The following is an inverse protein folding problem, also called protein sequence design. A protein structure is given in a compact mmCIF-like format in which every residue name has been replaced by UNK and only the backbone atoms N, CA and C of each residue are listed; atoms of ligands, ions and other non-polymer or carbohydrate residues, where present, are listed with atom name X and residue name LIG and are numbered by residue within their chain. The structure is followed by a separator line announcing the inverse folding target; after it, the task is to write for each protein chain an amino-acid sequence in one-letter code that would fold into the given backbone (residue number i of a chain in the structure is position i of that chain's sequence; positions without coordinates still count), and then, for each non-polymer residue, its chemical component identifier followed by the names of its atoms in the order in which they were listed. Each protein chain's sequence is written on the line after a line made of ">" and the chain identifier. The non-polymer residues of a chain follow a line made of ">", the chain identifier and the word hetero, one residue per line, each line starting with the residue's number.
data_IF_972200442530
#
_entry.id   IF_972200442530
#
_cell.length_a   1.000
_cell.length_b   1.000
_cell.length_c   1.000
_cell.angle_alpha   90.00
_cell.angle_beta   90.00
_cell.angle_gamma   90.00
#
_symmetry.space_group_name_H-M   'P 1'
#
loop_
_entity.id
_entity.type
_entity.pdbx_description
1 polymer ?
#
# COMPACT_ATOMS: atom_id res chain seq x y z
N UNK A 1 -7.65 -13.37 20.26
CA UNK A 1 -8.17 -11.86 21.05
C UNK A 1 -8.40 -10.92 19.93
N UNK A 2 -9.60 -10.60 20.11
CA UNK A 2 -10.63 -9.73 19.09
C UNK A 2 -9.54 -8.55 19.18
N UNK A 3 -8.94 -8.16 17.82
CA UNK A 3 -8.80 -6.74 18.26
C UNK A 3 -9.25 -5.67 18.52
N UNK A 4 -9.30 -4.52 19.48
CA UNK A 4 -10.25 -4.10 19.73
C UNK A 4 -10.14 -2.51 19.16
N UNK A 5 -10.86 -2.86 18.11
CA UNK A 5 -10.73 -1.69 16.89
C UNK A 5 -11.56 -0.20 17.44
N UNK A 6 -11.90 -0.09 18.32
CA UNK A 6 -12.78 1.27 18.97
C UNK A 6 -12.86 2.34 18.30
N UNK A 7 -11.68 2.88 18.26
CA UNK A 7 -11.46 4.24 17.50
C UNK A 7 -10.30 3.73 16.48
N UNK A 8 -10.33 5.03 15.28
CA UNK A 8 -9.17 4.80 14.05
C UNK A 8 -7.86 4.84 14.66
N UNK A 9 -7.58 5.29 16.01
CA UNK A 9 -6.13 5.16 16.62
C UNK A 9 -5.46 4.00 16.61
N UNK A 10 -6.74 3.15 17.60
CA UNK A 10 -6.22 1.71 17.44
C UNK A 10 -6.51 1.12 16.16
N UNK A 11 -7.41 1.26 15.20
CA UNK A 11 -7.01 0.96 14.11
C UNK A 11 -5.65 0.91 13.01
N UNK A 12 -5.13 2.13 13.14
CA UNK A 12 -4.30 3.10 12.39
C UNK A 12 -2.49 1.80 12.84
N UNK A 13 -2.68 2.18 14.61
CA UNK A 13 -1.93 1.04 15.08
C UNK A 13 -1.53 -0.57 14.79
N UNK A 14 -3.06 -0.76 14.72
CA UNK A 14 -2.82 -2.56 14.01
C UNK A 14 -2.58 -2.52 13.25
N UNK A 15 -2.78 -1.55 11.85
CA UNK A 15 -2.34 -1.63 10.45
C UNK A 15 -1.07 -2.17 10.22
N UNK A 16 0.05 -1.35 11.32
CA UNK A 16 1.36 -1.34 11.01
C UNK A 16 2.13 -2.01 12.49
N UNK A 17 0.90 -2.77 12.80
CA UNK A 17 2.20 -3.71 14.40
C UNK A 17 3.33 -4.19 13.64
N UNK A 18 4.41 -4.19 14.16
CA UNK A 18 5.31 -4.93 14.07
C UNK A 18 5.04 -6.55 13.74
N UNK A 19 5.82 -7.14 13.02
CA UNK A 19 5.14 -8.67 12.42
C UNK A 19 3.81 -8.72 11.68
N UNK A 20 3.54 -7.51 11.14
CA UNK A 20 2.43 -7.66 10.72
C UNK A 20 2.69 -6.81 9.19
N UNK A 21 1.45 -7.06 8.56
CA UNK A 21 1.41 -5.48 7.07
C UNK A 21 0.06 -5.91 6.32
N UNK A 22 -0.18 -4.98 5.27
CA UNK A 22 -1.19 -4.66 4.79
C UNK A 22 -1.07 -5.44 3.13
N UNK A 23 -1.54 -6.12 2.53
CA UNK A 23 -2.16 -6.71 1.65
C UNK A 23 -2.78 -6.25 0.76
N UNK A 24 -1.92 -5.69 -0.26
CA UNK A 24 -2.39 -4.80 -1.11
C UNK A 24 -3.43 -5.18 -2.35
N UNK A 25 -4.56 -5.93 -2.13
CA UNK A 25 -5.39 -6.64 -3.57
C UNK A 25 -6.15 -5.43 -4.14
N UNK A 26 -5.47 -4.29 -4.31
CA UNK A 26 -7.29 -3.36 -5.03
C UNK A 26 -6.77 -3.31 -6.30
N UNK A 27 -5.83 -3.86 -7.09
CA UNK A 27 -5.84 -3.84 -8.59
C UNK A 27 -7.33 -3.57 -9.13
N UNK A 28 -7.85 -2.64 -9.86
CA UNK A 28 -8.79 -1.93 -10.93
C UNK A 28 -8.96 -3.31 -11.50
N UNK A 29 -10.34 -3.65 -12.19
CA UNK A 29 -10.26 -4.40 -13.69
C UNK A 29 -9.31 -4.75 -14.35
N UNK A 30 -8.76 -3.80 -15.28
CA UNK A 30 -7.78 -3.16 -16.29
C UNK A 30 -6.30 -3.85 -15.49
N UNK A 31 -6.07 -3.43 -14.50
CA UNK A 31 -4.93 -3.90 -14.11
C UNK A 31 -5.14 -5.27 -13.04
N UNK A 32 -5.53 -6.02 -12.61
CA UNK A 32 -6.13 -7.14 -12.15
C UNK A 32 -5.99 -8.14 -13.85
N UNK A 33 -6.36 -7.30 -15.16
CA UNK A 33 -6.74 -8.05 -16.19
C UNK A 33 -5.15 -8.45 -16.86
N UNK A 34 -4.32 -7.12 -16.95
CA UNK A 34 -3.13 -7.23 -17.13
C UNK A 34 -2.41 -8.57 -16.40
N UNK A 35 -2.37 -8.66 -15.27
CA UNK A 35 -1.68 -9.65 -14.13
C UNK A 35 -2.48 -10.94 -14.61
N UNK A 36 -3.87 -11.19 -14.91
CA UNK A 36 -4.03 -12.53 -15.61
C UNK A 36 -3.58 -12.79 -16.97
N UNK A 37 -3.70 -11.71 -17.66
CA UNK A 37 -2.80 -11.94 -19.07
C UNK A 37 -1.46 -12.89 -18.96
N UNK A 38 -1.03 -12.45 -17.93
CA UNK A 38 0.58 -13.02 -17.70
C UNK A 38 0.58 -14.38 -17.44
N UNK A 39 -0.33 -14.72 -17.02
CA UNK A 39 -0.83 -16.76 -16.84
C UNK A 39 -1.48 -16.97 -17.99
N UNK A 40 -1.97 -16.40 -18.83
CA UNK A 40 -2.86 -16.69 -20.09
C UNK A 40 -4.33 -17.08 -19.51
N UNK A 41 -4.98 -16.27 -18.26
CA UNK A 41 -5.96 -16.55 -17.77
C UNK A 41 -7.26 -15.65 -17.84
N UNK A 42 -7.92 -15.82 -18.37
CA UNK A 42 -9.09 -14.66 -19.18
C UNK A 42 -9.82 -13.90 -17.93
N UNK A 43 -9.83 -12.80 -17.80
CA UNK A 43 -10.08 -11.57 -16.85
C UNK A 43 -11.72 -11.44 -16.80
N UNK A 44 -12.19 -12.33 -15.72
CA UNK A 44 -13.70 -12.75 -15.89
C UNK A 44 -14.05 -11.90 -14.54
N UNK A 45 -15.57 -11.97 -14.36
CA UNK A 45 -15.58 -11.74 -12.84
C UNK A 45 -15.44 -13.21 -11.99
N UNK A 46 -15.51 -14.11 -12.18
CA UNK A 46 -15.20 -15.37 -11.65
C UNK A 46 -13.79 -15.85 -11.42
N UNK A 47 -12.89 -15.08 -12.23
CA UNK A 47 -11.66 -15.49 -12.29
C UNK A 47 -10.58 -14.47 -11.40
N UNK A 48 -11.10 -13.18 -11.61
CA UNK A 48 -11.18 -12.61 -10.35
C UNK A 48 -11.52 -12.76 -8.95
N UNK A 49 -12.46 -13.10 -9.00
CA UNK A 49 -13.00 -13.04 -7.60
C UNK A 49 -12.37 -14.57 -7.37
N UNK A 50 -12.28 -15.67 -7.78
CA UNK A 50 -11.48 -17.11 -8.08
C UNK A 50 -9.97 -16.59 -6.52
N UNK A 51 -8.69 -15.81 -8.05
CA UNK A 51 -7.93 -15.26 -7.48
C UNK A 51 -8.08 -14.48 -6.40
N UNK A 52 -8.64 -13.45 -6.32
CA UNK A 52 -9.10 -12.90 -4.39
C UNK A 52 -9.41 -13.64 -3.35
N UNK A 53 -10.45 -15.07 -3.49
CA UNK A 53 -10.47 -15.67 -2.90
C UNK A 53 -8.75 -16.40 -2.19
N UNK A 54 -8.35 -16.96 -3.31
CA UNK A 54 -6.83 -17.96 -2.62
C UNK A 54 -6.40 -17.22 -1.61
N UNK A 55 -6.39 -15.71 -1.73
CA UNK A 55 -5.53 -14.74 -1.35
C UNK A 55 -6.18 -14.75 0.04
N UNK A 56 -7.04 -14.41 -0.05
CA UNK A 56 -8.37 -14.10 1.74
C UNK A 56 -8.33 -15.17 2.16
N UNK A 57 -8.46 -16.49 1.37
CA UNK A 57 -8.79 -17.67 2.02
C UNK A 57 -7.53 -18.34 2.78
N UNK A 58 -6.46 -18.31 2.65
CA UNK A 58 -4.84 -18.55 2.77
C UNK A 58 -5.03 -18.36 4.40
N UNK A 59 -5.07 -20.24 4.80
CA UNK A 59 -4.68 -20.29 6.16
C UNK A 59 -3.63 -19.69 7.30
N UNK A 60 -3.79 -19.09 8.08
CA UNK A 60 -2.73 -18.64 8.89
C UNK A 60 -2.26 -17.12 8.87
N UNK A 61 -3.17 -16.38 7.62
CA UNK A 61 -2.93 -15.41 6.64
C UNK A 61 -2.72 -14.23 7.69
N UNK A 62 -3.98 -14.06 8.64
CA UNK A 62 -4.06 -12.98 9.86
C UNK A 62 -2.39 -13.22 10.81
N UNK A 63 -1.54 -14.30 10.72
CA UNK A 63 -0.54 -14.20 11.79
C UNK A 63 0.90 -13.44 11.12
N UNK A 64 0.30 -12.68 9.48
CA UNK A 64 1.38 -12.03 8.95
C UNK A 64 0.37 -10.54 8.39
N UNK A 65 -0.39 -10.63 8.14
CA UNK A 65 -1.68 -9.71 7.68
C UNK A 65 -2.56 -9.06 8.71
N UNK A 66 -2.06 -8.15 8.71
CA UNK A 66 -2.93 -6.57 9.41
C UNK A 66 -4.28 -6.65 8.57
N UNK A 67 -4.04 -5.66 7.49
CA UNK A 67 -5.17 -5.29 6.62
C UNK A 67 -5.62 -5.83 5.28
N UNK A 68 -6.48 -5.82 4.38
CA UNK A 68 -6.54 -6.02 2.96
C UNK A 68 -7.24 -4.96 2.49
N UNK A 69 -6.52 -4.40 1.40
CA UNK A 69 -7.28 -3.47 0.23
C UNK A 69 -7.83 -4.07 -0.41
N UNK A 70 -8.91 -3.66 -0.38
CA UNK A 70 -9.94 -4.18 -1.97
C UNK A 70 -10.32 -2.96 -2.69
N UNK A 71 -10.57 -3.73 -3.97
CA UNK A 71 -11.20 -2.87 -4.60
C UNK A 71 -13.04 -2.94 -4.84
N UNK A 72 -13.24 -2.19 -4.86
CA UNK A 72 -15.03 -1.64 -4.77
C UNK A 72 -15.83 -3.27 -5.80
N UNK A 73 -15.65 -3.75 -6.80
CA UNK A 73 -15.93 -5.36 -7.14
C UNK A 73 -15.58 -6.07 -5.70
N UNK A 74 -14.97 -6.27 -5.44
CA UNK A 74 -14.26 -7.95 -4.46
C UNK A 74 -14.73 -7.34 -2.95
N UNK A 75 -15.16 -5.94 -2.49
CA UNK A 75 -15.76 -5.72 -1.19
C UNK A 75 -17.31 -6.17 -1.10
N UNK A 76 -17.79 -6.14 -2.73
CA UNK A 76 -19.23 -6.75 -2.59
C UNK A 76 -19.27 -8.13 -3.02
N UNK A 77 -17.98 -8.96 -3.18
CA UNK A 77 -17.84 -10.37 -3.38
C UNK A 77 -18.16 -11.36 -1.95
N UNK A 78 -18.17 -12.37 -1.99
CA UNK A 78 -18.43 -13.23 -1.28
C UNK A 78 -17.36 -13.93 -1.53
N UNK A 79 -16.93 -14.99 -0.16
CA UNK A 79 -15.86 -16.31 0.01
C UNK A 79 -16.41 -17.70 -1.33
N UNK A 80 -15.82 -18.22 -1.75
CA UNK A 80 -16.58 -19.11 -2.81
C UNK A 80 -16.71 -20.42 -2.34
N UNK A 81 -16.66 -20.77 -0.93
CA UNK A 81 -16.93 -22.08 -0.11
C UNK A 81 -18.88 -20.94 0.56
N UNK A 82 -19.62 -20.14 -0.23
CA UNK A 82 -20.51 -19.78 0.20
C UNK A 82 -20.70 -19.19 1.17
N UNK A 83 -19.52 -18.17 1.90
CA UNK A 83 -19.80 -17.60 3.05
C UNK A 83 -19.74 -16.45 2.65
N UNK A 84 -19.52 -15.88 3.84
CA UNK A 84 -19.98 -14.07 4.20
C UNK A 84 -19.29 -13.36 3.01
N UNK A 85 -19.64 -12.18 3.07
CA UNK A 85 -19.03 -11.13 2.07
C UNK A 85 -17.38 -10.73 2.42
N UNK A 86 -16.61 -10.50 1.95
CA UNK A 86 -15.24 -10.35 2.03
C UNK A 86 -14.82 -9.63 3.35
N UNK A 87 -15.61 -8.49 3.10
CA UNK A 87 -15.08 -7.49 4.42
C UNK A 87 -15.53 -7.90 5.78
N UNK A 88 -16.55 -9.05 5.84
CA UNK A 88 -17.16 -9.79 7.11
C UNK A 88 -16.47 -10.77 7.47
N UNK A 89 -16.56 -12.17 6.48
CA UNK A 89 -15.21 -12.68 6.12
C UNK A 89 -13.61 -12.28 6.92
N UNK A 90 -13.42 -11.07 6.01
CA UNK A 90 -11.65 -11.14 6.68
C UNK A 90 -11.61 -10.69 8.38
N UNK A 91 -12.99 -9.74 8.96
CA UNK A 91 -12.78 -9.34 10.27
C UNK A 91 -12.91 -10.08 11.12
N UNK A 92 -13.91 -11.51 10.56
CA UNK A 92 -14.09 -12.77 11.07
C UNK A 92 -12.90 -13.50 11.45
N UNK A 93 -11.97 -13.35 10.54
CA UNK A 93 -10.65 -14.07 10.92
C UNK A 93 -9.73 -13.06 11.29
N UNK A 94 -9.82 -11.55 12.06
CA UNK A 94 -8.87 -10.49 12.82
C UNK A 94 -8.24 -10.04 11.75
N UNK A 95 -8.50 -9.80 10.30
CA UNK A 95 -8.00 -8.73 9.18
C UNK A 95 -8.52 -7.57 9.58
N UNK A 96 -8.28 -6.40 8.84
CA UNK A 96 -8.81 -5.25 8.90
C UNK A 96 -9.31 -4.85 7.27
N UNK A 97 -10.73 -4.59 7.01
CA UNK A 97 -11.27 -4.77 5.89
C UNK A 97 -10.76 -3.50 5.47
N UNK A 98 -10.54 -3.12 3.92
CA UNK A 98 -10.56 -1.77 3.57
C UNK A 98 -10.47 -1.78 2.25
N UNK A 99 -10.41 -0.80 1.87
CA UNK A 99 -11.37 0.13 0.39
C UNK A 99 -10.57 0.96 -0.59
N UNK A 100 -10.15 0.72 -2.01
CA UNK A 100 -9.74 1.49 -2.80
C UNK A 100 -10.86 2.44 -2.95
N UNK A 101 -10.26 4.11 -2.79
CA UNK A 101 -11.63 5.20 -2.58
C UNK A 101 -11.12 5.49 -4.26
N UNK A 102 -9.80 6.03 -4.17
CA UNK A 102 -9.75 6.94 -5.90
C UNK A 102 -10.25 6.65 -6.97
N UNK A 103 -10.66 7.33 -7.92
CA UNK A 103 -10.71 6.81 -9.62
C UNK A 103 -9.60 6.79 -10.12
N UNK A 104 -8.45 6.34 -9.98
CA UNK A 104 -7.31 6.81 -11.04
C UNK A 104 -6.76 7.57 -11.47
N UNK A 105 -5.63 7.93 -11.73
CA UNK A 105 -4.60 9.15 -12.29
C UNK A 105 -5.23 9.15 -13.45
N UNK A 106 -5.24 10.57 -13.74
CA UNK A 106 -5.35 11.27 -14.89
C UNK A 106 -4.55 12.54 -15.42
N UNK A 107 -4.65 12.60 -16.76
CA UNK A 107 -3.89 13.81 -17.17
C UNK A 107 -4.14 15.23 -16.17
N UNK A 108 -2.79 15.95 -15.42
CA UNK A 108 -3.15 17.30 -15.17
C UNK A 108 -3.10 18.43 -16.45
N UNK A 109 -4.29 18.83 -16.13
CA UNK A 109 -4.58 19.87 -17.14
C UNK A 109 -3.64 20.93 -16.93
N UNK A 110 -3.09 21.69 -18.11
CA UNK A 110 -2.32 22.60 -18.00
C UNK A 110 -0.89 22.21 -17.70
N UNK A 111 -0.90 21.15 -17.41
CA UNK A 111 1.11 20.31 -17.27
C UNK A 111 0.70 19.32 -18.41
N UNK A 112 2.49 18.62 -18.54
CA UNK A 112 2.79 17.80 -20.02
C UNK A 112 2.93 16.55 -18.77
N UNK A 113 2.93 15.44 -19.19
CA UNK A 113 2.76 13.81 -18.99
C UNK A 113 2.82 14.05 -16.88
N UNK A 114 2.21 15.01 -16.58
CA UNK A 114 1.70 15.24 -14.83
C UNK A 114 -0.03 14.53 -15.31
N UNK A 115 -0.08 14.16 -13.51
CA UNK A 115 -1.09 13.29 -13.12
C UNK A 115 -1.87 14.01 -12.21
N UNK A 116 -2.87 13.86 -12.13
CA UNK A 116 -4.04 13.90 -10.46
C UNK A 116 -4.66 12.95 -10.34
N UNK A 117 -4.81 12.68 -9.46
CA UNK A 117 -5.81 11.48 -8.86
C UNK A 117 -7.27 12.17 -8.93
N UNK A 118 -8.05 11.26 -9.42
CA UNK A 118 -9.72 11.78 -9.28
C UNK A 118 -10.48 10.82 -8.28
N UNK A 119 -11.52 11.31 -7.68
CA UNK A 119 -12.51 10.53 -6.87
C UNK A 119 -13.24 11.06 -5.83
N UNK A 120 -12.90 12.49 -5.68
CA UNK A 120 -13.18 12.98 -4.23
C UNK A 120 -14.67 13.67 -4.29
N UNK A 121 -15.56 13.73 -5.77
CA UNK A 121 -16.82 14.09 -5.90
C UNK A 121 -17.59 12.94 -5.56
N UNK A 122 -18.32 12.88 -4.54
CA UNK A 122 -19.38 11.79 -3.69
C UNK A 122 -18.73 11.35 -2.79
N UNK A 123 -17.46 11.80 -2.61
CA UNK A 123 -16.34 10.77 -1.51
C UNK A 123 -17.19 10.73 -0.36
N UNK A 124 -17.74 11.38 0.11
CA UNK A 124 -18.11 11.85 1.88
C UNK A 124 -19.14 10.09 2.19
N UNK A 125 -20.04 10.48 0.93
CA UNK A 125 -21.06 9.63 0.76
C UNK A 125 -20.53 8.07 0.90
N UNK A 126 -19.56 7.44 -0.40
CA UNK A 126 -19.32 6.47 -0.43
C UNK A 126 -19.04 5.76 0.30
N UNK A 127 -18.14 6.79 1.48
CA UNK A 127 -17.01 6.27 2.94
C UNK A 127 -18.20 6.06 3.74
N UNK A 128 -19.60 7.06 4.34
CA UNK A 128 -20.23 6.46 5.09
C UNK A 128 -20.51 4.72 4.49
N UNK A 129 -21.29 4.72 3.41
CA UNK A 129 -21.46 3.54 2.66
C UNK A 129 -20.74 2.57 2.67
N UNK A 130 -19.21 2.29 2.72
CA UNK A 130 -18.24 1.35 3.16
C UNK A 130 -18.27 1.23 4.48
N UNK A 131 -18.28 2.07 5.59
CA UNK A 131 -18.42 2.39 6.87
C UNK A 131 -19.59 1.03 7.69
N UNK A 132 -20.21 1.30 6.79
CA UNK A 132 -21.52 0.79 7.01
C UNK A 132 -21.50 -0.61 6.41
N UNK A 133 -20.96 -1.15 5.93
CA UNK A 133 -20.48 -2.73 5.33
C UNK A 133 -19.03 -3.09 5.73
N UNK A 134 -18.15 -2.43 6.48
CA UNK A 134 -17.32 -3.09 7.48
C UNK A 134 -16.36 -2.23 7.13
N UNK A 135 -15.64 -1.23 6.17
CA UNK A 135 -14.73 -0.91 6.02
C UNK A 135 -14.47 0.00 7.35
N UNK A 136 -12.83 -0.49 7.48
CA UNK A 136 -11.79 0.54 8.68
C UNK A 136 -11.14 1.37 8.31
N UNK A 137 -10.51 1.12 6.90
CA UNK A 137 -9.24 1.89 6.29
C UNK A 137 -10.01 2.44 5.32
N UNK A 138 -9.21 3.38 4.49
CA UNK A 138 -9.64 3.60 2.60
C UNK A 138 -8.25 4.24 2.31
N UNK A 139 -7.85 3.34 0.83
CA UNK A 139 -6.90 3.83 0.29
C UNK A 139 -6.69 4.93 -1.11
N UNK A 140 -5.89 5.94 -1.39
CA UNK A 140 -5.95 6.57 -2.51
C UNK A 140 -4.48 6.97 -2.36
N UNK A 141 -4.37 6.70 -3.87
CA UNK A 141 -3.14 7.04 -4.12
C UNK A 141 -2.99 8.32 -5.22
N UNK A 142 -1.77 8.94 -5.31
CA UNK A 142 -1.23 9.90 -5.59
C UNK A 142 -0.14 8.96 -6.62
N UNK A 143 0.52 9.39 -7.75
CA UNK A 143 1.31 9.45 -8.82
C UNK A 143 2.17 10.51 -9.60
N UNK A 144 3.53 10.48 -8.97
CA UNK A 144 4.29 11.96 -9.15
C UNK A 144 5.59 10.99 -9.87
N UNK A 145 6.08 11.88 -11.42
CA UNK A 145 6.87 11.28 -11.96
C UNK A 145 8.03 12.04 -11.57
N UNK A 146 9.16 11.20 -11.74
CA UNK A 146 10.66 12.29 -11.85
C UNK A 146 11.02 12.33 -12.86
N UNK A 147 11.31 13.73 -13.73
CA UNK A 147 12.03 13.69 -14.92
C UNK A 147 12.87 15.34 -14.79
N UNK A 148 13.21 15.15 -15.88
CA UNK A 148 14.23 16.69 -16.32
C UNK A 148 13.54 18.19 -15.85
N UNK A 149 12.07 17.74 -16.33
CA UNK A 149 11.31 19.20 -15.94
C UNK A 149 9.91 18.77 -14.83
N UNK A 150 10.34 17.80 -14.56
CA UNK A 150 8.83 16.68 -13.51
C UNK A 150 9.54 16.52 -11.59
N UNK A 151 8.78 16.32 -10.95
CA UNK A 151 7.61 17.21 -10.82
C UNK A 151 7.57 18.52 -10.61
N UNK A 152 6.21 19.21 -11.26
CA UNK A 152 5.91 20.68 -10.68
C UNK A 152 5.79 21.37 -9.54
N UNK A 153 5.94 22.24 -8.85
CA UNK A 153 5.27 22.67 -8.15
C UNK A 153 3.51 22.55 -8.20
N UNK A 154 3.18 22.73 -9.02
CA UNK A 154 1.52 22.68 -9.81
C UNK A 154 1.47 21.08 -8.93
N UNK A 155 1.91 20.17 -9.86
CA UNK A 155 1.44 18.68 -9.56
C UNK A 155 1.80 18.32 -8.09
N UNK A 156 2.69 18.85 -7.98
CA UNK A 156 2.87 18.26 -6.30
C UNK A 156 1.61 19.09 -4.94
N UNK A 157 1.35 20.70 -5.15
CA UNK A 157 0.16 20.78 -4.53
C UNK A 157 -0.91 20.69 -4.77
N UNK A 158 -1.25 20.56 -6.14
CA UNK A 158 -2.73 19.40 -6.62
C UNK A 158 -2.83 18.17 -6.08
N UNK A 159 -1.63 17.27 -5.72
CA UNK A 159 -1.87 15.91 -5.45
C UNK A 159 -1.68 15.91 -3.68
N UNK A 160 -1.29 16.79 -3.13
CA UNK A 160 -1.12 16.71 -1.95
C UNK A 160 -2.03 17.50 -1.18
N UNK A 161 -3.19 18.48 -2.10
CA UNK A 161 -4.01 18.50 -1.56
C UNK A 161 -5.49 17.66 -1.77
N UNK A 162 -5.17 17.15 -2.93
CA UNK A 162 -6.37 16.42 -2.79
C UNK A 162 -6.13 14.47 -2.01
N UNK A 163 -5.09 14.27 -1.79
CA UNK A 163 -4.76 13.33 -0.41
C UNK A 163 -5.28 14.08 0.60
N UNK A 164 -4.65 15.15 0.89
CA UNK A 164 -5.48 15.77 2.46
C UNK A 164 -7.23 15.84 2.52
N UNK A 165 -7.87 16.51 1.33
CA UNK A 165 -9.30 16.20 1.25
C UNK A 165 -9.58 14.97 1.37
N UNK A 166 -9.14 13.99 0.67
CA UNK A 166 -9.51 12.73 1.26
C UNK A 166 -9.51 12.14 2.31
N UNK A 167 -8.21 12.21 2.77
CA UNK A 167 -7.67 12.01 4.43
C UNK A 167 -9.01 12.68 5.59
N UNK A 168 -9.28 13.84 5.52
CA UNK A 168 -10.43 14.80 6.24
C UNK A 168 -11.58 13.73 6.10
N UNK A 169 -12.31 14.15 4.77
CA UNK A 169 -13.06 12.67 4.71
C UNK A 169 -13.05 11.64 5.25
N UNK A 170 -12.21 10.87 5.08
CA UNK A 170 -12.15 9.64 5.97
C UNK A 170 -12.31 9.62 7.42
N UNK A 171 -11.57 10.28 8.03
CA UNK A 171 -11.52 10.93 9.29
C UNK A 171 -13.45 10.88 9.92
N UNK A 172 -13.76 12.24 9.03
CA UNK A 172 -15.02 12.61 9.22
C UNK A 172 -16.34 11.68 9.40
N UNK A 173 -15.97 10.25 9.04
CA UNK A 173 -16.39 8.96 8.45
C UNK A 173 -15.97 7.74 9.22
N UNK A 174 -14.97 8.09 10.42
CA UNK A 174 -14.75 6.98 11.39
C UNK A 174 -13.74 5.85 10.16
N UNK A 175 -13.40 6.52 9.34
CA UNK A 175 -12.20 5.16 8.54
C UNK A 175 -10.76 6.03 8.58
N UNK A 176 -10.08 5.15 8.92
CA UNK A 176 -8.61 5.46 8.69
C UNK A 176 -8.02 5.71 7.32
N UNK A 177 -7.43 6.85 6.85
CA UNK A 177 -7.00 7.20 5.40
C UNK A 177 -5.43 6.25 5.27
N UNK A 178 -5.57 5.54 4.39
CA UNK A 178 -3.49 4.92 4.16
C UNK A 178 -3.57 6.53 3.20
N UNK A 179 -2.58 7.86 3.40
CA UNK A 179 -2.19 8.43 2.45
C UNK A 179 -0.95 8.15 1.64
N UNK A 180 -1.19 7.67 0.33
CA UNK A 180 -0.29 7.11 -1.03
C UNK A 180 0.03 8.74 -1.87
N UNK A 181 1.19 8.90 -1.58
CA UNK A 181 1.63 9.61 -2.43
C UNK A 181 3.57 9.23 -2.79
N UNK A 182 3.16 8.58 -3.95
CA UNK A 182 3.91 7.61 -4.59
C UNK A 182 5.28 8.23 -5.93
N UNK A 183 5.95 8.46 -5.74
CA UNK A 183 6.98 8.84 -6.56
C UNK A 183 7.23 7.53 -7.15
N UNK A 184 6.83 7.48 -8.47
CA UNK A 184 7.16 6.71 -9.31
C UNK A 184 8.87 6.37 -9.58
N UNK A 185 9.16 5.08 -10.00
CA UNK A 185 10.83 4.52 -10.00
C UNK A 185 10.94 4.41 -11.42
N UNK A 186 9.95 5.04 -12.41
CA UNK A 186 10.44 4.77 -13.64
C UNK A 186 11.13 6.02 -13.74
N UNK A 187 12.12 5.83 -14.78
CA UNK A 187 12.97 6.90 -15.56
C UNK A 187 14.32 6.46 -15.02
N UNK A 188 15.38 7.64 -14.96
CA UNK A 188 16.44 7.36 -15.04
C UNK A 188 17.30 8.19 -14.09
N UNK A 189 16.52 8.71 -13.09
CA UNK A 189 16.91 9.94 -12.09
C UNK A 189 17.95 9.40 -11.17
N UNK A 190 18.34 9.28 -10.18
CA UNK A 190 19.76 8.87 -9.40
C UNK A 190 18.89 8.93 -8.12
N UNK A 191 19.36 8.24 -6.99
CA UNK A 191 18.70 8.00 -5.47
C UNK A 191 18.86 9.96 -4.63
N UNK A 192 19.98 10.36 -5.31
CA UNK A 192 19.77 11.90 -4.67
C UNK A 192 18.50 12.75 -5.19
N UNK A 193 17.79 12.49 -6.79
CA UNK A 193 17.28 13.07 -6.99
C UNK A 193 15.66 12.79 -6.74
N UNK A 194 16.22 11.67 -6.31
CA UNK A 194 14.50 10.81 -5.42
C UNK A 194 14.56 10.98 -4.20
N UNK A 195 15.74 11.46 -3.67
CA UNK A 195 15.12 11.63 -2.20
C UNK A 195 14.86 13.47 -1.91
N UNK A 196 15.25 13.56 -2.78
CA UNK A 196 15.13 15.33 -2.72
C UNK A 196 13.49 15.40 -3.11
N UNK A 197 12.93 14.94 -4.30
CA UNK A 197 11.85 15.22 -4.72
C UNK A 197 10.84 14.53 -3.51
N UNK A 198 10.97 13.40 -3.05
CA UNK A 198 10.48 12.78 -2.05
C UNK A 198 10.43 13.77 -0.87
N UNK A 199 11.30 14.06 -0.40
CA UNK A 199 11.39 14.89 1.04
C UNK A 199 10.58 16.57 0.88
N UNK A 200 10.07 17.01 -0.75
CA UNK A 200 9.54 17.89 -0.97
C UNK A 200 7.78 17.75 -0.55
N UNK A 201 7.62 16.32 -1.93
CA UNK A 201 6.09 15.57 -1.75
C UNK A 201 6.01 15.32 -0.44
N UNK A 202 6.59 14.83 0.37
CA UNK A 202 6.54 14.58 1.73
C UNK A 202 6.03 15.83 2.59
N UNK A 203 6.80 17.03 2.50
CA UNK A 203 6.43 18.29 3.54
C UNK A 203 5.13 18.87 2.59
N UNK A 204 4.84 18.85 1.86
CA UNK A 204 3.70 19.92 0.88
C UNK A 204 2.44 18.74 1.29
N UNK A 205 2.73 17.62 1.34
CA UNK A 205 1.07 16.87 1.90
C UNK A 205 1.27 16.97 3.50
N UNK A 206 2.37 17.09 4.14
CA UNK A 206 1.98 17.26 6.14
C UNK A 206 1.78 18.77 6.03
N UNK A 207 1.84 19.24 5.19
CA UNK A 207 1.38 20.82 5.49
C UNK A 207 -0.38 21.16 4.79
N UNK A 208 -0.52 20.07 3.90
CA UNK A 208 -1.68 20.23 3.38
C UNK A 208 -2.79 18.98 4.42
N UNK A 209 -2.21 18.45 5.08
CA UNK A 209 -3.10 17.23 5.99
C UNK A 209 -3.25 18.33 7.12
N UNK A 210 -2.22 18.41 7.53
CA UNK A 210 -2.22 19.94 8.99
C UNK A 210 -3.48 21.19 8.34
N UNK A 211 -3.26 21.82 7.51
CA UNK A 211 -4.39 22.58 6.74
C UNK A 211 -5.63 22.12 7.14
N UNK A 212 -5.88 21.19 6.36
CA UNK A 212 -7.16 20.40 6.64
C UNK A 212 -7.80 19.74 8.31
N UNK A 213 -6.69 19.75 9.40
CA UNK A 213 -7.23 19.35 10.55
C UNK A 213 -7.06 17.92 10.21
N UNK A 214 -6.29 17.07 9.65
CA UNK A 214 -6.13 15.64 9.89
C UNK A 214 -5.51 14.83 10.93
N UNK A 215 -5.69 14.30 11.46
CA UNK A 215 -5.18 13.46 12.91
C UNK A 215 -4.20 12.52 12.60
N UNK A 216 -2.80 12.90 12.80
CA UNK A 216 -1.52 12.00 12.17
C UNK A 216 -1.75 10.66 12.76
N UNK A 217 -2.46 10.46 14.17
CA UNK A 217 -2.54 9.49 14.88
C UNK A 217 -3.85 8.67 14.12
N UNK A 218 -4.54 8.95 13.33
CA UNK A 218 -5.43 8.51 12.96
C UNK A 218 -4.98 8.18 11.25
N UNK A 219 -4.11 8.09 10.97
CA UNK A 219 -3.68 7.39 9.29
C UNK A 219 -2.53 6.63 9.35
N UNK A 220 -2.36 6.31 8.22
CA UNK A 220 -0.91 5.08 7.79
C UNK A 220 -0.32 5.86 6.32
N UNK A 221 0.66 6.07 6.37
CA UNK A 221 1.45 6.68 5.50
C UNK A 221 1.73 5.76 4.38
N UNK A 222 1.55 5.81 3.06
CA UNK A 222 2.30 4.38 2.60
C UNK A 222 2.99 5.11 1.34
N UNK A 223 4.37 5.30 1.02
CA UNK A 223 5.21 6.36 0.32
C UNK A 223 5.99 5.06 -0.33
N UNK A 224 6.36 5.77 -1.45
CA UNK A 224 8.00 4.81 -1.97
C UNK A 224 8.96 4.92 -1.19
N UNK A 225 9.78 3.64 -0.98
CA UNK A 225 11.25 3.99 -0.36
C UNK A 225 11.91 4.92 -1.52
N UNK A 226 12.82 5.45 -1.43
CA UNK A 226 14.02 6.21 -1.81
C UNK A 226 15.10 5.70 -2.86
N UNK A 227 14.76 5.16 -4.25
CA UNK A 227 14.99 4.28 -5.21
C UNK A 227 15.56 4.95 -6.05
N UNK A 228 16.84 5.00 -6.69
CA UNK A 228 16.89 5.41 -8.25
C UNK A 228 16.37 4.44 -8.92
N UNK A 229 16.07 5.27 -10.33
CA UNK A 229 15.20 4.86 -11.47
C UNK A 229 15.38 3.69 -12.26
N UNK A 230 14.57 2.80 -12.78
CA UNK A 230 14.85 1.67 -13.19
C UNK A 230 15.43 1.99 -14.59
N UNK A 231 15.44 3.21 -15.09
CA UNK A 231 16.73 3.47 -16.33
C UNK A 231 18.13 4.14 -15.76
N UNK A 232 18.12 4.30 -14.77
CA UNK A 232 19.39 4.40 -13.92
C UNK A 232 20.88 3.88 -14.33
N UNK A 233 22.16 4.17 -14.84
CA UNK A 233 23.14 3.34 -14.80
C UNK A 233 23.58 3.21 -14.19
N UNK A 234 23.57 3.43 -12.49
CA UNK A 234 24.34 3.12 -11.46
C UNK A 234 23.15 3.26 -10.71
N UNK A 235 22.39 2.14 -9.88
CA UNK A 235 21.93 1.81 -8.93
C UNK A 235 21.85 1.58 -8.01
N UNK A 236 21.33 1.88 -6.38
CA UNK A 236 21.56 2.19 -5.26
C UNK A 236 21.20 0.76 -4.74
N UNK A 237 22.34 0.14 -4.19
CA UNK A 237 22.54 -0.70 -2.99
C UNK A 237 21.53 -0.89 -1.95
N UNK A 238 21.24 -2.20 -1.33
CA UNK A 238 20.17 -2.23 -0.08
C UNK A 238 20.52 -1.33 1.33
N UNK A 239 21.90 -1.07 1.85
CA UNK A 239 22.18 -0.03 2.66
C UNK A 239 22.30 0.81 2.23
N UNK A 240 21.91 1.53 0.71
CA UNK A 240 21.86 2.80 0.61
C UNK A 240 20.52 3.71 0.46
N UNK A 241 20.12 2.56 -0.26
CA UNK A 241 18.58 2.62 -0.68
C UNK A 241 18.07 2.74 1.53
N UNK A 242 18.43 1.94 2.05
CA UNK A 242 17.65 2.16 3.61
C UNK A 242 18.19 3.58 4.19
N UNK A 243 19.35 3.81 4.06
CA UNK A 243 20.09 4.87 4.73
C UNK A 243 18.96 5.87 4.18
N UNK A 244 19.04 6.64 2.83
CA UNK A 244 18.64 7.33 2.24
C UNK A 244 17.02 7.62 2.44
N UNK A 245 16.25 6.32 2.69
CA UNK A 245 14.90 6.36 3.17
C UNK A 245 14.92 6.86 4.87
N UNK A 246 15.03 5.91 5.15
CA UNK A 246 15.01 6.70 6.75
C UNK A 246 15.54 7.79 6.91
N UNK A 247 16.60 8.59 6.23
CA UNK A 247 17.01 9.88 6.31
C UNK A 247 15.99 10.84 6.03
N UNK A 248 15.53 10.82 4.83
CA UNK A 248 14.92 11.18 4.32
C UNK A 248 13.59 12.03 5.15
N UNK A 249 12.55 10.25 5.74
CA UNK A 249 11.47 10.03 6.05
C UNK A 249 11.64 11.29 8.25
N UNK A 250 13.31 10.60 8.47
CA UNK A 250 13.22 11.25 10.14
C UNK A 250 13.09 12.77 9.60
N UNK A 251 13.18 13.47 8.42
CA UNK A 251 13.42 15.29 8.19
C UNK A 251 11.66 15.28 7.51
N UNK A 252 10.78 14.34 7.31
CA UNK A 252 9.72 15.12 6.50
C UNK A 252 8.83 14.29 7.23
N UNK A 253 8.81 13.37 7.86
CA UNK A 253 7.52 12.57 8.56
C UNK A 253 7.29 12.89 10.20
N UNK A 254 6.24 13.71 10.32
CA UNK A 254 5.68 13.43 11.78
C UNK A 254 5.70 12.67 12.77
N UNK A 255 6.23 12.44 13.74
CA UNK A 255 6.98 11.41 15.07
C UNK A 255 4.93 10.96 15.76
N UNK A 256 4.09 11.85 14.63
CA UNK A 256 2.37 11.20 15.07
C UNK A 256 2.17 10.56 14.46
N UNK A 257 2.91 10.07 13.63
CA UNK A 257 1.92 9.19 12.56
C UNK A 257 2.53 7.80 12.99
N UNK A 258 1.73 6.67 13.15
CA UNK A 258 2.07 5.59 13.69
C UNK A 258 2.27 4.68 13.07
N UNK A 259 2.63 4.52 11.58
CA UNK A 259 3.31 3.61 10.97
C UNK A 259 3.30 4.04 9.83
N UNK A 260 4.27 3.53 8.61
CA UNK A 260 4.51 3.74 7.45
C UNK A 260 4.79 2.43 6.89
N UNK A 261 3.81 2.42 6.32
CA UNK A 261 3.47 0.55 5.36
C UNK A 261 3.92 1.21 3.97
N UNK A 262 5.41 0.80 3.79
CA UNK A 262 5.62 1.34 2.33
C UNK A 262 5.01 0.66 1.18
N UNK A 263 5.11 1.09 -0.19
CA UNK A 263 4.54 0.05 -1.53
C UNK A 263 5.96 -0.16 -1.78
N UNK A 264 5.61 -1.31 -2.97
CA UNK A 264 6.37 -2.41 -3.49
C UNK A 264 7.33 -1.40 -4.45
N UNK A 265 6.56 -0.89 -5.35
CA UNK A 265 6.63 0.12 -6.61
C UNK A 265 7.13 -0.57 -7.82
N UNK A 266 7.55 -1.90 -7.81
CA UNK A 266 7.55 -2.88 -9.10
C UNK A 266 9.30 -2.99 -8.79
N UNK A 267 9.92 -3.00 -7.52
CA UNK A 267 10.64 -3.82 -6.85
C UNK A 267 10.86 -5.21 -7.01
N UNK A 268 11.67 -6.12 -6.97
CA UNK A 268 11.62 -7.49 -7.06
C UNK A 268 11.25 -8.01 -5.61
N UNK A 269 10.48 -8.82 -5.51
CA UNK A 269 9.64 -9.38 -3.88
C UNK A 269 11.20 -9.24 -3.12
N UNK A 270 12.32 -9.86 -3.12
CA UNK A 270 13.15 -9.34 -2.48
C UNK A 270 13.87 -8.67 -2.00
N UNK A 271 14.00 -7.80 -3.44
CA UNK A 271 14.74 -6.16 -3.05
C UNK A 271 13.62 -5.30 -2.27
N UNK A 272 12.26 -5.54 -2.37
CA UNK A 272 11.56 -4.80 -1.33
C UNK A 272 11.72 -5.31 0.32
N UNK A 273 11.75 -6.40 0.40
CA UNK A 273 11.73 -7.10 1.46
C UNK A 273 13.44 -6.74 2.31
N UNK A 274 14.41 -6.96 1.35
CA UNK A 274 15.71 -6.87 1.90
C UNK A 274 15.64 -4.65 2.30
N UNK A 275 15.20 -4.06 1.77
CA UNK A 275 15.13 -2.66 1.88
C UNK A 275 14.41 -2.09 3.32
N UNK A 276 13.17 -3.23 3.31
CA UNK A 276 12.70 -3.30 4.47
C UNK A 276 12.68 -3.33 5.63
N UNK A 277 13.93 -4.61 5.69
CA UNK A 277 14.41 -5.22 6.54
C UNK A 277 15.79 -3.97 7.48
N UNK A 278 16.66 -3.56 6.48
CA UNK A 278 17.51 -2.68 6.49
C UNK A 278 17.18 -1.55 6.86
N UNK A 279 15.99 -1.20 6.48
CA UNK A 279 15.53 -0.24 7.10
C UNK A 279 15.01 0.18 8.56
N UNK A 280 14.27 -1.65 9.45
CA UNK A 280 14.46 -1.82 10.34
C UNK A 280 15.54 -1.86 11.36
N UNK A 281 16.63 -2.55 10.20
CA UNK A 281 17.86 -2.64 11.10
C UNK A 281 18.52 -1.41 11.86
N UNK A 282 18.24 -0.42 11.00
CA UNK A 282 19.10 1.26 11.00
C UNK A 282 18.15 1.74 12.10
N UNK A 283 16.86 1.53 12.27
CA UNK A 283 16.56 2.69 13.38
C UNK A 283 15.91 2.01 14.44
N UNK A 284 16.30 0.58 14.65
CA UNK A 284 15.90 -0.74 16.02
C UNK A 284 14.73 0.02 16.53
N UNK A 285 14.56 -0.37 18.05
CA UNK A 285 14.22 -0.13 18.70
C UNK A 285 13.58 1.54 19.00
N UNK A 286 14.25 2.24 18.34
CA UNK A 286 14.46 4.43 18.94
C UNK A 286 13.07 4.59 17.69
N UNK A 287 12.56 3.49 16.95
CA UNK A 287 11.68 4.29 15.73
C UNK A 287 10.43 5.26 16.11
N UNK A 288 10.15 6.31 15.61
CA UNK A 288 9.10 7.18 15.78
C UNK A 288 7.66 6.47 15.10
N UNK A 289 7.96 5.47 14.02
CA UNK A 289 6.90 4.82 13.50
C UNK A 289 6.86 3.45 13.57
N UNK A 290 6.32 2.45 13.00
CA UNK A 290 6.36 0.95 13.02
C UNK A 290 6.59 1.72 11.54
N UNK A 291 7.70 0.61 10.75
CA UNK A 291 7.83 0.47 9.33
C UNK A 291 7.48 -0.84 8.94
N UNK A 292 6.33 -1.03 8.42
CA UNK A 292 5.64 -2.19 8.09
C UNK A 292 5.60 -2.05 6.20
N UNK A 293 4.91 -3.05 5.63
CA UNK A 293 4.91 -2.96 3.96
C UNK A 293 3.23 -3.22 3.85
N UNK A 294 2.78 -2.11 2.64
CA UNK A 294 1.32 -2.26 1.80
C UNK A 294 1.80 -2.66 0.37
N UNK A 295 1.85 -4.26 0.56
CA UNK A 295 2.64 -4.83 -0.75
C UNK A 295 1.48 -5.62 -1.55
N UNK A 296 1.57 -5.16 -3.15
CA UNK A 296 0.68 -5.82 -4.20
C UNK A 296 1.45 -6.77 -5.04
N UNK A 297 2.14 -6.16 -5.86
CA UNK A 297 2.72 -7.49 -6.61
C UNK A 297 4.17 -7.84 -6.02
N UNK A 298 4.65 -7.50 -5.05
CA UNK A 298 5.82 -8.17 -4.12
C UNK A 298 5.45 -9.26 -3.19
N UNK A 299 3.99 -9.32 -2.98
CA UNK A 299 3.42 -10.05 -1.88
C UNK A 299 2.43 -10.90 -2.80
N UNK A 300 2.22 -10.50 -4.10
CA UNK A 300 0.93 -11.70 -4.85
C UNK A 300 1.87 -12.30 -5.58
N UNK A 301 2.71 -11.52 -6.45
CA UNK A 301 3.58 -11.98 -7.87
C UNK A 301 3.99 -13.91 -7.89
N UNK A 302 4.25 -14.39 -6.55
CA UNK A 302 4.60 -15.71 -6.48
C UNK A 302 3.50 -16.39 -6.46
N UNK A 303 2.30 -16.25 -5.42
CA UNK A 303 1.10 -16.96 -5.78
C UNK A 303 0.30 -16.73 -6.90
N UNK A 304 0.51 -15.85 -7.67
CA UNK A 304 -0.22 -15.89 -9.13
C UNK A 304 0.42 -16.59 -10.29
N UNK A 305 1.88 -16.56 -10.01
CA UNK A 305 2.86 -17.95 -10.99
C UNK A 305 2.52 -18.98 -10.44
N UNK A 306 2.37 -19.32 -9.14
CA UNK A 306 2.16 -20.56 -8.94
C UNK A 306 0.85 -21.42 -9.27
N UNK A 307 -0.56 -20.36 -9.38
CA UNK A 307 -2.01 -20.54 -9.59
C UNK A 307 -2.09 -20.74 -10.50
N UNK A 308 -1.47 -20.02 -11.54
CA UNK A 308 -1.85 -20.17 -12.79
C UNK A 308 -3.50 -20.02 -13.83
N UNK A 309 -4.38 -19.79 -12.76
CA UNK A 309 -5.75 -20.08 -13.49
C UNK A 309 -6.32 -20.99 -13.24
N UNK A 310 -5.84 -21.99 -12.39
CA UNK A 310 -6.08 -23.48 -11.83
C UNK A 310 -6.72 -23.46 -10.69
N UNK A 311 -7.83 -23.95 -10.22
CA UNK A 311 -8.25 -24.89 -9.06
C UNK A 311 -7.26 -25.69 -8.64
N UNK A 312 -6.55 -26.68 -9.20
CA UNK A 312 -5.80 -27.74 -8.80
C UNK A 312 -4.34 -27.18 -8.24
N UNK A 313 -4.41 -25.73 -8.03
CA UNK A 313 -3.28 -24.98 -7.30
C UNK A 313 -3.62 -23.91 -6.44
N UNK A 314 -4.61 -24.22 -6.24
CA UNK A 314 -4.42 -22.98 -4.80
C UNK A 314 -3.93 -23.54 -3.69
N UNK A 315 -3.55 -24.63 -3.46
CA UNK A 315 -2.97 -25.17 -2.35
C UNK A 315 -1.32 -24.28 -2.46
N UNK A 316 -0.60 -24.69 -3.42
CA UNK A 316 0.61 -23.91 -3.92
C UNK A 316 0.76 -22.38 -3.81
N UNK A 317 -0.23 -22.22 -4.77
CA UNK A 317 -0.66 -20.66 -4.25
C UNK A 317 -0.39 -19.54 -3.11
N UNK A 318 -1.51 -20.39 -2.09
CA UNK A 318 -1.34 -19.75 -0.66
C UNK A 318 -0.18 -20.12 -0.34
N UNK A 319 0.61 -21.84 -0.17
CA UNK A 319 1.74 -21.48 0.16
C UNK A 319 2.77 -20.49 0.19
N UNK A 320 3.02 -20.05 -1.55
CA UNK A 320 3.62 -19.10 -2.10
C UNK A 320 3.62 -17.76 -1.45
N UNK A 321 2.03 -17.42 -1.03
CA UNK A 321 1.74 -15.99 -0.61
C UNK A 321 2.35 -16.14 0.87
N UNK A 322 1.98 -17.01 1.59
CA UNK A 322 2.18 -17.35 3.42
C UNK A 322 3.98 -16.81 3.34
N UNK A 323 4.66 -17.81 2.03
CA UNK A 323 5.68 -17.55 2.22
C UNK A 323 6.65 -16.19 1.88
N UNK A 324 5.69 -15.15 1.18
CA UNK A 324 6.47 -14.28 1.58
C UNK A 324 5.81 -13.00 2.40
N UNK A 325 4.56 -13.53 2.40
CA UNK A 325 4.11 -13.05 3.82
C UNK A 325 4.96 -12.82 5.09
N UNK A 326 4.95 -14.11 5.20
CA UNK A 326 6.22 -14.34 6.55
C UNK A 326 7.65 -14.25 6.56
N UNK A 327 8.18 -13.74 5.36
CA UNK A 327 9.64 -12.72 5.22
C UNK A 327 9.08 -11.28 5.48
N UNK A 328 8.43 -10.86 4.63
CA UNK A 328 8.07 -9.40 5.19
C UNK A 328 7.74 -9.68 6.38
N UNK A 329 6.85 -9.73 7.10
CA UNK A 329 6.68 -10.10 8.67
C UNK A 329 8.15 -9.94 9.46
N UNK A 330 8.88 -10.88 8.72
CA UNK A 330 10.40 -11.09 9.67
C UNK A 330 10.94 -9.50 9.29
N UNK A 331 10.86 -9.36 7.78
CA UNK A 331 11.84 -7.79 7.59
C UNK A 331 10.91 -6.44 8.53
N UNK A 332 9.64 -6.54 9.14
CA UNK A 332 9.19 -5.44 10.00
C UNK A 332 10.25 -5.35 11.12
N UNK A 333 10.80 -6.59 11.72
CA UNK A 333 10.95 -6.69 12.54
C UNK A 333 12.89 -6.56 12.59
N UNK A 334 13.18 -6.51 11.63
CA UNK A 334 14.87 -6.36 10.86
C UNK A 334 15.50 -7.88 11.80
N UNK A 335 14.59 -9.14 10.93
CA UNK A 335 15.04 -10.23 10.86
C UNK A 335 15.16 -10.98 10.00
N UNK A 336 14.77 -10.64 8.58
CA UNK A 336 15.15 -11.43 7.37
C UNK A 336 16.19 -11.28 7.28
N UNK A 337 16.95 -12.26 6.55
CA UNK A 337 17.60 -12.56 5.63
C UNK A 337 17.58 -13.36 4.08
N UNK A 338 18.25 -13.18 3.22
CA UNK A 338 18.28 -13.65 1.95
C UNK A 338 18.36 -15.43 2.37
N UNK A 339 19.11 -16.24 2.83
CA UNK A 339 19.10 -17.21 3.18
C UNK A 339 18.09 -17.76 3.25
N UNK A 340 16.82 -17.00 3.83
CA UNK A 340 14.90 -17.63 4.39
C UNK A 340 14.63 -18.29 2.74
N UNK A 341 14.79 -17.35 1.78
CA UNK A 341 14.54 -17.50 0.47
C UNK A 341 14.15 -18.68 -0.26
#
# INVERSE_FOLDING_TARGET
>A
MSLNLDNMNDVAEAMTASGKGILAADESTGTIGKRLDQINTESTEQTRNAYRDLLFTADGLNQYISGVIMYDETFHQSSLDGGDVYPEYLASKGIIPGIKVDAGAHSLSGSEDEKITLGLDGLDERLSNYRKLGARFAKWRAVINITELNPSDYCIKANAHALARYAALCQSNDVVPIVEPEILMDGGHDIEDSFVVTEEVLHTVFDELYTQGVQYEEMVLKPNMVLSGYGANDRAGVDEVASATVQCFLRSVPAAVPGIAFLSGGQSDEDATAHLNAMNQILGDNKPWHLSFSYGRALQQPALKAWQGSGENISNAQAALMKRAKLNSLATQGKYSTDLE
#
